data_IF_779425662507
#
_entry.id   IF_779425662507
#
_cell.length_a   1.000
_cell.length_b   1.000
_cell.length_c   1.000
_cell.angle_alpha   90.00
_cell.angle_beta   90.00
_cell.angle_gamma   90.00
#
_symmetry.space_group_name_H-M   'P 1'
#
loop_
_entity.id
_entity.type
_entity.pdbx_description
1 polymer ?
#
# COMPACT_ATOMS: atom_id res chain seq x y z
N UNK A 1 -9.57 -1.53 1.45
CA UNK A 1 -9.13 -2.74 -0.04
C UNK A 1 -7.71 -2.42 -0.08
N UNK A 2 -7.29 -1.88 -0.64
CA UNK A 2 -5.80 -1.51 -0.80
C UNK A 2 -4.94 -2.33 0.30
N UNK A 3 -5.68 -2.12 1.33
CA UNK A 3 -4.36 -2.84 2.54
C UNK A 3 -4.40 -4.25 2.28
N UNK A 4 -5.54 -4.60 1.82
CA UNK A 4 -6.04 -6.37 1.71
C UNK A 4 -5.08 -6.76 0.18
N UNK A 5 -5.00 -5.75 -0.49
CA UNK A 5 -4.21 -5.86 -1.62
C UNK A 5 -2.74 -5.59 -1.34
N UNK A 6 -2.26 -4.58 -0.63
CA UNK A 6 -1.06 -4.45 -0.29
C UNK A 6 -0.63 -5.68 0.72
N UNK A 7 -1.66 -6.65 1.24
CA UNK A 7 -0.85 -7.90 1.78
C UNK A 7 -1.00 -9.20 0.94
N UNK A 8 -1.33 -8.84 -0.07
CA UNK A 8 -1.09 -10.22 -1.15
C UNK A 8 -2.15 -10.97 -1.15
N UNK A 9 -3.58 -10.37 -0.09
CA UNK A 9 -4.79 -11.15 0.33
C UNK A 9 -5.80 -11.25 -0.63
N UNK A 10 -5.53 -11.78 -2.02
CA UNK A 10 -6.26 -11.42 -3.56
C UNK A 10 -7.34 -12.07 -3.27
N UNK A 11 -7.35 -13.34 -2.80
CA UNK A 11 -8.59 -13.79 -3.12
C UNK A 11 -10.03 -13.07 -1.93
N UNK A 12 -10.05 -12.09 -1.65
CA UNK A 12 -10.65 -11.23 -0.65
C UNK A 12 -11.06 -9.75 -1.76
N UNK A 13 -10.52 -9.84 -2.73
CA UNK A 13 -10.43 -8.84 -3.11
C UNK A 13 -12.03 -8.48 -4.29
N UNK A 14 -11.88 -9.74 -5.04
CA UNK A 14 -13.30 -9.38 -6.06
C UNK A 14 -14.81 -9.60 -4.80
N UNK A 15 -15.00 -10.35 -3.67
CA UNK A 15 -15.93 -10.36 -2.77
C UNK A 15 -16.48 -8.90 -2.68
N UNK A 16 -15.01 -8.20 -1.91
CA UNK A 16 -15.39 -6.66 -1.51
C UNK A 16 -15.50 -6.35 -2.45
N UNK A 17 -15.17 -5.81 -3.63
CA UNK A 17 -15.33 -5.26 -4.93
C UNK A 17 -17.00 -5.22 -5.15
N UNK A 18 -17.30 -6.26 -4.78
CA UNK A 18 -18.92 -6.51 -5.51
C UNK A 18 -19.64 -6.14 -4.55
N UNK A 19 -19.06 -6.32 -3.19
CA UNK A 19 -19.83 -5.90 -1.85
C UNK A 19 -20.12 -4.22 -2.14
N UNK A 20 -19.20 -3.52 -2.50
CA UNK A 20 -19.23 -2.25 -2.48
C UNK A 20 -19.81 -1.75 -3.71
N UNK A 21 -19.54 -2.21 -4.90
CA UNK A 21 -20.38 -1.93 -6.03
C UNK A 21 -21.76 -2.14 -5.45
N UNK A 22 -22.68 -3.11 -4.90
CA UNK A 22 -23.86 -3.28 -4.68
C UNK A 22 -24.06 -2.48 -3.79
N UNK A 23 -23.43 -2.02 -2.58
CA UNK A 23 -23.48 -1.16 -1.35
C UNK A 23 -23.83 0.42 -2.48
N UNK A 24 -23.14 0.51 -2.91
CA UNK A 24 -22.85 2.24 -3.76
C UNK A 24 -24.43 1.93 -4.82
N UNK A 25 -24.54 1.12 -5.50
CA UNK A 25 -25.69 0.66 -6.65
C UNK A 25 -27.34 0.73 -6.26
N UNK A 26 -27.14 0.38 -4.57
CA UNK A 26 -28.04 0.59 -3.56
C UNK A 26 -28.68 1.16 -2.88
N UNK A 27 -28.06 2.22 -2.71
CA UNK A 27 -27.78 3.19 -1.44
C UNK A 27 -27.45 2.52 0.10
N UNK A 28 -26.76 1.44 0.30
CA UNK A 28 -26.83 0.80 1.60
C UNK A 28 -25.33 1.36 2.30
N UNK A 29 -25.53 2.43 3.46
CA UNK A 29 -24.43 2.62 4.00
C UNK A 29 -22.58 3.09 3.56
N UNK A 30 -23.04 3.50 1.90
CA UNK A 30 -21.68 3.80 1.53
C UNK A 30 -22.01 4.80 0.38
N UNK A 31 -21.73 5.92 0.77
CA UNK A 31 -21.60 7.23 -0.22
C UNK A 31 -21.03 6.98 -1.69
N UNK A 32 -21.26 8.27 -2.59
CA UNK A 32 -21.40 7.42 -4.01
C UNK A 32 -21.26 9.70 -3.69
N UNK A 33 -20.52 9.68 -5.33
CA UNK A 33 -20.23 10.99 -6.01
C UNK A 33 -21.72 12.12 -5.84
N UNK A 34 -22.56 11.37 -5.38
CA UNK A 34 -24.06 12.39 -5.98
C UNK A 34 -24.38 13.28 -4.23
N UNK A 35 -24.25 12.57 -3.20
CA UNK A 35 -25.04 13.41 -2.15
C UNK A 35 -23.26 13.50 -0.72
N UNK A 36 -22.18 13.28 -1.41
CA UNK A 36 -21.41 13.72 -0.38
C UNK A 36 -21.18 14.72 0.74
N UNK A 37 -21.10 14.73 1.69
CA UNK A 37 -20.62 15.77 3.09
C UNK A 37 -19.96 16.83 2.66
N UNK A 38 -20.41 18.30 2.63
CA UNK A 38 -19.46 19.56 2.48
C UNK A 38 -17.86 18.80 3.70
N UNK A 39 -16.71 19.42 2.43
CA UNK A 39 -15.70 19.39 2.53
C UNK A 39 -15.09 17.69 2.91
N UNK A 40 -16.08 16.48 2.44
CA UNK A 40 -15.32 15.47 1.82
C UNK A 40 -14.78 14.99 0.70
N UNK A 41 -13.96 14.07 0.21
CA UNK A 41 -13.53 13.18 -0.87
C UNK A 41 -13.66 11.86 -0.54
N UNK A 42 -13.99 11.57 -2.62
CA UNK A 42 -14.04 10.45 -2.77
C UNK A 42 -12.81 10.21 -3.65
N UNK A 43 -11.72 10.63 -3.93
CA UNK A 43 -11.04 10.61 -4.52
C UNK A 43 -9.86 9.46 -4.11
N UNK A 44 -9.66 9.07 -2.92
CA UNK A 44 -9.10 7.63 -3.03
C UNK A 44 -9.71 6.59 -2.99
N UNK A 45 -10.79 6.78 -2.99
CA UNK A 45 -11.67 5.71 -3.06
C UNK A 45 -11.92 5.44 -4.31
N UNK A 46 -12.34 6.47 -5.17
CA UNK A 46 -12.07 5.82 -6.70
C UNK A 46 -11.15 5.86 -7.42
N UNK A 47 -9.81 6.32 -6.71
CA UNK A 47 -8.73 5.71 -7.40
C UNK A 47 -8.68 4.36 -7.01
N UNK A 48 -8.90 3.80 -5.80
CA UNK A 48 -8.57 2.25 -5.49
C UNK A 48 -9.56 1.24 -6.07
N UNK A 49 -11.05 2.18 -6.27
CA UNK A 49 -11.73 0.94 -6.85
C UNK A 49 -11.82 1.35 -8.49
N UNK A 50 -10.75 1.82 -8.90
CA UNK A 50 -10.18 2.37 -10.51
C UNK A 50 -9.65 1.21 -10.63
N UNK A 51 -8.65 0.92 -10.20
CA UNK A 51 -7.18 -0.23 -9.79
C UNK A 51 -7.97 -1.39 -9.89
N UNK A 52 -8.82 -1.44 -8.55
CA UNK A 52 -9.45 -2.97 -8.74
C UNK A 52 -10.54 -3.19 -9.43
N UNK A 53 -11.55 -2.57 -10.30
CA UNK A 53 -12.23 -2.83 -11.21
C UNK A 53 -11.28 -3.30 -12.86
N UNK A 54 -10.20 -2.47 -13.00
CA UNK A 54 -9.69 -2.58 -14.26
C UNK A 54 -8.41 -3.85 -13.96
N UNK A 55 -8.11 -4.51 -12.65
CA UNK A 55 -7.41 -5.76 -12.72
C UNK A 55 -8.37 -6.53 -12.52
N UNK A 56 -9.95 -6.41 -12.38
CA UNK A 56 -10.64 -7.71 -12.44
C UNK A 56 -11.23 -7.70 -13.81
N UNK A 57 -10.70 -6.79 -14.76
CA UNK A 57 -11.25 -6.66 -16.28
C UNK A 57 -12.68 -6.24 -16.23
N UNK A 58 -13.03 -5.82 -15.22
CA UNK A 58 -14.61 -4.99 -14.84
C UNK A 58 -14.19 -3.38 -14.55
N UNK A 59 -14.03 -2.59 -15.94
CA UNK A 59 -13.69 -0.92 -15.42
C UNK A 59 -14.82 -0.37 -14.73
N UNK A 60 -14.39 0.75 -13.93
CA UNK A 60 -15.77 1.05 -13.06
C UNK A 60 -16.07 2.57 -13.65
N UNK A 61 -17.27 2.57 -13.77
CA UNK A 61 -17.87 3.90 -14.53
C UNK A 61 -17.65 5.18 -13.57
N UNK A 62 -16.82 5.74 -13.54
CA UNK A 62 -16.78 6.69 -12.33
C UNK A 62 -18.16 7.97 -12.67
N UNK A 63 -18.88 8.19 -14.05
CA UNK A 63 -19.49 9.27 -14.14
C UNK A 63 -21.40 8.34 -13.84
N UNK A 64 -21.14 7.29 -13.96
CA UNK A 64 -22.36 6.49 -13.09
C UNK A 64 -22.25 7.04 -11.96
N UNK A 65 -21.32 6.83 -11.03
CA UNK A 65 -21.61 7.32 -9.89
C UNK A 65 -21.11 8.53 -8.90
N UNK A 66 -21.01 9.52 -9.82
CA UNK A 66 -19.71 10.81 -9.62
C UNK A 66 -18.93 10.97 -8.90
N UNK A 67 -18.21 9.57 -9.36
CA UNK A 67 -16.91 9.48 -8.37
C UNK A 67 -15.86 10.71 -8.98
N UNK A 68 -14.96 11.64 -8.11
CA UNK A 68 -14.44 12.41 -8.78
C UNK A 68 -12.60 11.66 -9.25
N UNK A 69 -12.32 12.22 -10.16
CA UNK A 69 -11.03 12.43 -10.89
C UNK A 69 -10.30 12.72 -10.33
N UNK A 70 -8.85 12.18 -10.08
CA UNK A 70 -7.90 13.17 -9.33
C UNK A 70 -6.76 12.90 -10.09
N UNK A 71 -6.03 13.77 -10.47
CA UNK A 71 -5.01 13.81 -11.89
C UNK A 71 -3.58 12.99 -11.02
N UNK A 72 -3.58 13.32 -9.48
CA UNK A 72 -2.45 13.16 -8.77
C UNK A 72 -2.17 11.17 -8.43
N UNK A 73 -3.82 10.85 -8.78
CA UNK A 73 -3.55 9.45 -8.49
C UNK A 73 -4.16 8.77 -10.04
N UNK A 74 -4.34 9.49 -11.04
CA UNK A 74 -4.90 9.17 -12.58
C UNK A 74 -3.61 8.69 -13.48
N UNK A 75 -2.45 9.24 -12.87
CA UNK A 75 -1.26 8.67 -13.69
C UNK A 75 -0.53 7.02 -13.01
N UNK A 76 -0.94 6.70 -11.95
CA UNK A 76 -1.48 5.38 -11.58
C UNK A 76 -2.05 4.62 -11.93
N UNK A 77 -3.87 5.03 -12.54
CA UNK A 77 -4.68 4.54 -12.83
C UNK A 77 -4.26 4.25 -14.48
N UNK A 78 -3.22 5.22 -14.89
CA UNK A 78 -3.43 4.73 -16.23
C UNK A 78 -1.85 3.86 -16.52
N UNK A 79 -0.92 3.60 -15.64
CA UNK A 79 0.39 3.34 -16.16
C UNK A 79 0.82 2.02 -15.15
N UNK A 80 -0.20 1.90 -13.91
CA UNK A 80 0.06 0.56 -13.27
C UNK A 80 1.06 -0.54 -13.99
N UNK A 81 -0.10 -0.72 -15.24
CA UNK A 81 0.89 -1.86 -15.93
C UNK A 81 1.75 -1.77 -17.17
N UNK A 82 2.42 -0.97 -16.97
CA UNK A 82 3.68 -0.17 -17.66
C UNK A 82 5.03 -1.48 -17.15
N UNK A 83 4.71 -1.72 -18.69
CA UNK A 83 5.82 -3.33 -18.73
C UNK A 83 7.39 -2.73 -17.91
N UNK A 84 7.83 -1.36 -18.49
CA UNK A 84 9.44 -1.27 -18.09
C UNK A 84 8.98 -0.71 -16.51
N UNK A 85 9.62 -1.10 -15.94
CA UNK A 85 9.91 -0.64 -14.57
C UNK A 85 10.17 0.58 -14.19
N UNK A 86 11.17 0.81 -15.18
CA UNK A 86 11.96 2.20 -14.99
C UNK A 86 11.07 3.64 -15.11
N UNK A 87 10.16 3.12 -16.54
CA UNK A 87 9.04 4.12 -16.80
C UNK A 87 7.51 4.52 -15.72
N UNK A 88 7.89 3.73 -15.13
CA UNK A 88 6.81 3.29 -14.19
C UNK A 88 7.37 4.32 -12.88
N UNK A 89 8.74 3.93 -11.71
CA UNK A 89 9.40 5.00 -11.74
C UNK A 89 9.20 6.05 -10.84
N UNK A 90 9.04 6.92 -11.73
CA UNK A 90 8.54 8.35 -11.81
C UNK A 90 7.47 8.48 -11.22
N UNK A 91 6.61 7.58 -11.69
CA UNK A 91 5.15 7.71 -11.48
C UNK A 91 4.87 7.23 -9.68
N UNK A 92 4.85 6.17 -9.56
CA UNK A 92 5.59 5.73 -8.17
C UNK A 92 6.08 6.66 -7.07
N UNK A 93 7.17 7.60 -7.70
CA UNK A 93 7.55 8.49 -7.02
C UNK A 93 6.45 9.39 -6.99
N UNK A 94 6.47 10.18 -7.85
CA UNK A 94 5.03 11.26 -7.46
C UNK A 94 4.01 10.46 -6.58
N UNK A 95 3.61 9.58 -6.75
CA UNK A 95 2.44 8.68 -5.72
C UNK A 95 2.90 8.57 -4.23
N UNK A 96 4.48 8.43 -4.09
CA UNK A 96 4.46 8.46 -3.00
C UNK A 96 4.56 9.99 -2.24
N UNK A 97 5.00 11.02 -3.14
CA UNK A 97 5.13 12.37 -3.05
C UNK A 97 3.56 12.77 -2.37
N UNK A 98 2.59 12.59 -3.09
CA UNK A 98 0.90 12.65 -3.00
C UNK A 98 0.23 12.19 -1.90
N UNK A 99 1.16 11.13 -1.33
CA UNK A 99 0.70 10.23 0.07
C UNK A 99 1.20 11.44 0.64
N UNK A 100 2.27 11.63 0.66
CA UNK A 100 2.83 12.52 1.92
C UNK A 100 2.36 13.65 2.32
N UNK A 101 2.17 14.54 1.11
CA UNK A 101 1.27 15.75 0.94
C UNK A 101 0.14 15.71 1.79
N UNK A 102 -0.69 14.59 1.51
CA UNK A 102 -2.24 14.40 2.09
C UNK A 102 -2.51 13.56 3.19
N UNK A 103 -1.29 13.78 3.93
CA UNK A 103 -1.72 13.14 5.31
C UNK A 103 -1.65 14.77 6.07
N UNK A 104 -3.13 14.50 6.59
CA UNK A 104 -3.54 15.26 7.39
C UNK A 104 -2.82 15.23 8.91
N UNK A 105 -2.66 16.72 9.64
CA UNK A 105 -1.83 16.93 11.00
C UNK A 105 -2.93 17.06 11.70
N UNK A 106 -4.23 17.24 11.96
CA UNK A 106 -5.32 17.39 12.46
C UNK A 106 -6.65 17.32 11.79
N UNK A 107 -7.89 17.30 12.74
CA UNK A 107 -9.51 17.45 12.30
C UNK A 107 -9.48 18.01 11.38
N UNK A 108 -9.25 19.33 12.00
CA UNK A 108 -9.66 20.50 10.94
C UNK A 108 -8.63 20.29 9.51
N UNK A 109 -7.78 19.55 8.87
CA UNK A 109 -6.87 19.54 7.59
C UNK A 109 -7.81 18.31 7.09
N UNK A 110 -8.24 17.02 7.91
CA UNK A 110 -9.17 15.80 7.54
C UNK A 110 -10.65 16.07 6.96
N UNK A 111 -10.97 17.42 8.03
CA UNK A 111 -12.13 18.12 7.09
C UNK A 111 -12.13 18.86 6.19
N UNK A 112 -11.28 19.18 5.95
CA UNK A 112 -11.29 20.16 4.54
C UNK A 112 -11.51 19.43 3.02
N UNK A 113 -11.46 17.94 3.31
CA UNK A 113 -11.80 17.38 1.42
C UNK A 113 -10.52 17.13 0.91
N UNK A 114 -9.20 17.86 0.91
CA UNK A 114 -8.19 18.12 0.60
C UNK A 114 -6.82 16.86 0.95
N UNK A 115 -7.21 16.23 1.92
CA UNK A 115 -6.25 15.42 2.68
C UNK A 115 -7.03 13.85 2.93
N UNK A 116 -6.46 12.73 2.58
CA UNK A 116 -7.10 11.66 2.50
C UNK A 116 -6.51 10.45 3.84
N UNK A 117 -5.46 10.97 4.57
CA UNK A 117 -4.63 10.30 5.17
C UNK A 117 -4.55 11.01 6.90
N UNK A 118 -5.55 10.50 7.53
CA UNK A 118 -5.99 11.01 8.96
C UNK A 118 -5.33 10.78 10.06
N UNK A 119 -5.03 9.52 9.72
CA UNK A 119 -4.40 8.22 11.06
C UNK A 119 -2.93 8.08 11.39
N UNK A 120 -2.29 7.77 12.25
CA UNK A 120 -0.57 7.70 12.42
C UNK A 120 -0.30 6.46 11.79
N UNK A 121 -1.52 5.43 11.79
CA UNK A 121 -1.32 4.12 10.66
C UNK A 121 -1.29 4.75 9.34
N UNK A 122 -2.28 5.63 8.37
CA UNK A 122 -1.80 6.07 7.07
C UNK A 122 -1.17 6.98 6.77
N UNK A 123 -0.56 7.85 7.92
CA UNK A 123 0.64 8.77 7.61
C UNK A 123 1.94 7.89 7.20
N UNK A 124 2.06 6.41 7.57
CA UNK A 124 3.38 5.75 7.60
C UNK A 124 3.27 4.47 6.70
N UNK A 125 1.88 3.99 6.34
CA UNK A 125 1.27 2.93 5.64
C UNK A 125 1.09 3.49 4.01
N UNK A 126 2.16 3.10 3.32
CA UNK A 126 1.19 3.78 1.43
C UNK A 126 0.77 2.25 1.05
N UNK A 127 -0.74 1.86 1.68
CA UNK A 127 -1.21 1.13 1.19
C UNK A 127 -1.39 0.90 -0.13
N UNK A 128 -1.74 2.24 -0.75
CA UNK A 128 -1.45 2.50 -2.46
C UNK A 128 -0.59 2.02 -3.16
N UNK A 129 0.93 2.14 -2.88
CA UNK A 129 1.83 1.51 -3.27
C UNK A 129 2.01 0.18 -3.36
N UNK A 130 2.01 -0.53 -1.96
CA UNK A 130 2.12 -1.43 -2.00
C UNK A 130 1.31 -2.29 -2.86
N UNK A 131 -0.14 -1.88 -2.69
CA UNK A 131 -1.31 -2.88 -3.67
C UNK A 131 -0.95 -2.83 -4.92
N UNK A 132 -0.17 -1.92 -5.61
CA UNK A 132 0.34 -2.06 -6.97
C UNK A 132 1.01 -3.02 -7.34
N UNK A 133 2.07 -2.75 -7.02
CA UNK A 133 3.57 -3.62 -6.31
C UNK A 133 3.04 -5.07 -6.51
N UNK A 134 1.99 -5.27 -5.53
CA UNK A 134 1.67 -6.59 -5.63
C UNK A 134 0.83 -6.85 -6.70
N UNK A 135 -0.46 -6.42 -7.01
CA UNK A 135 -0.92 -6.57 -8.22
C UNK A 135 0.01 -6.88 -9.20
N UNK A 136 1.10 -6.04 -9.70
CA UNK A 136 2.20 -6.07 -10.77
C UNK A 136 2.62 -7.51 -10.57
N UNK A 137 3.30 -7.69 -9.52
CA UNK A 137 3.78 -9.35 -8.84
C UNK A 137 2.68 -10.37 -9.39
N UNK A 138 1.54 -10.10 -9.25
CA UNK A 138 0.90 -11.04 -9.75
C UNK A 138 0.39 -11.50 -11.28
N UNK A 139 0.54 -10.70 -11.94
CA UNK A 139 0.82 -10.40 -13.17
C UNK A 139 2.30 -10.90 -14.03
N UNK A 140 2.80 -11.31 -12.86
CA UNK A 140 4.46 -11.41 -13.50
C UNK A 140 5.21 -10.04 -14.04
N UNK A 141 4.92 -8.71 -13.70
CA UNK A 141 5.17 -7.93 -14.15
C UNK A 141 6.17 -7.08 -13.52
N UNK A 142 7.66 -6.92 -13.87
CA UNK A 142 8.64 -6.44 -12.71
C UNK A 142 8.65 -4.84 -12.06
N UNK A 143 8.80 -4.92 -10.91
CA UNK A 143 8.66 -3.49 -9.91
C UNK A 143 10.16 -3.45 -9.78
N UNK A 144 10.06 -1.30 -9.94
CA UNK A 144 11.06 -0.33 -9.87
C UNK A 144 11.57 -0.83 -8.30
N UNK A 145 12.73 -0.52 -8.21
CA UNK A 145 13.12 0.00 -6.78
C UNK A 145 12.82 1.12 -6.28
N UNK A 146 12.57 1.65 -5.40
CA UNK A 146 11.61 2.96 -5.36
C UNK A 146 12.47 3.26 -3.60
N UNK A 147 13.75 4.31 -4.18
CA UNK A 147 14.40 4.95 -3.14
C UNK A 147 13.04 6.19 -2.38
N UNK A 148 12.64 6.01 -1.60
CA UNK A 148 11.46 7.00 -0.92
C UNK A 148 11.45 6.50 0.41
N UNK A 149 11.37 7.88 1.50
CA UNK A 149 11.05 7.49 2.90
C UNK A 149 10.37 6.87 3.21
N UNK A 150 9.08 7.22 2.53
CA UNK A 150 7.52 6.51 2.78
C UNK A 150 7.81 5.10 2.68
N UNK A 151 8.61 4.62 1.91
CA UNK A 151 9.26 3.01 1.61
C UNK A 151 10.01 2.49 2.74
N UNK A 152 11.07 3.17 3.45
CA UNK A 152 11.80 2.82 4.32
C UNK A 152 11.10 2.44 5.63
N UNK A 153 9.83 3.11 6.18
CA UNK A 153 9.32 3.11 6.61
C UNK A 153 8.97 1.37 7.39
N UNK A 154 8.38 1.05 9.11
CA UNK A 154 8.99 -0.33 9.64
C UNK A 154 7.55 -0.99 8.94
N UNK A 155 6.55 -0.36 8.64
CA UNK A 155 5.08 -1.05 8.11
C UNK A 155 5.35 -1.20 6.39
N UNK A 156 6.01 -0.11 5.91
CA UNK A 156 6.18 -0.96 4.63
C UNK A 156 7.30 -2.00 4.33
N UNK A 157 8.39 -1.66 5.28
CA UNK A 157 8.83 -2.92 4.99
C UNK A 157 8.21 -4.61 5.31
N UNK A 158 7.61 -4.46 6.54
CA UNK A 158 6.26 -5.45 6.97
C UNK A 158 6.04 -6.46 6.25
N UNK A 159 5.18 -5.59 5.04
CA UNK A 159 4.65 -5.49 4.29
C UNK A 159 5.36 -5.61 2.98
N UNK A 160 6.30 -5.94 2.61
CA UNK A 160 7.18 -5.95 1.80
C UNK A 160 7.33 -7.15 1.24
N UNK A 161 6.86 -7.58 -0.10
CA UNK A 161 6.67 -8.83 -0.05
C UNK A 161 8.42 -9.63 -0.30
N UNK A 162 8.23 -11.04 -0.23
CA UNK A 162 9.46 -12.17 0.60
C UNK A 162 10.16 -11.81 -0.52
N UNK A 163 11.75 -11.56 -0.44
CA UNK A 163 12.64 -10.94 -1.47
C UNK A 163 13.18 -9.77 -1.73
N UNK A 164 11.81 -8.63 -1.32
CA UNK A 164 12.64 -7.14 -1.15
C UNK A 164 13.69 -7.09 -0.50
N UNK A 165 14.95 -6.18 -0.99
CA UNK A 165 15.79 -5.91 -0.30
C UNK A 165 15.77 -4.67 0.79
N UNK A 166 15.30 -5.27 1.88
CA UNK A 166 15.00 -3.94 3.10
C UNK A 166 16.87 -4.09 3.40
N UNK A 167 16.64 -2.92 3.28
CA UNK A 167 18.23 -2.28 4.00
C UNK A 167 18.33 -2.86 5.15
N UNK A 168 20.29 -3.34 5.20
CA UNK A 168 20.40 -3.85 6.64
C UNK A 168 20.11 -2.98 7.66
N UNK A 169 18.95 -3.07 8.51
CA UNK A 169 18.96 -1.88 9.58
C UNK A 169 20.25 -2.47 10.67
N UNK A 170 20.60 -1.69 10.93
CA UNK A 170 22.02 -2.14 11.61
C UNK A 170 21.47 -2.41 13.13
N UNK A 171 20.40 -1.72 13.59
CA UNK A 171 20.07 -1.45 15.08
C UNK A 171 19.18 -2.73 15.59
N UNK A 172 18.51 -3.09 14.40
CA UNK A 172 17.83 -4.62 14.24
C UNK A 172 19.16 -5.74 14.41
N UNK A 173 20.31 -5.63 13.20
CA UNK A 173 21.42 -6.61 13.26
C UNK A 173 22.11 -6.42 14.44
N UNK A 174 22.57 -5.49 14.95
CA UNK A 174 22.78 -5.58 16.27
C UNK A 174 22.40 -5.83 17.80
N UNK A 175 20.76 -5.70 17.54
CA UNK A 175 19.65 -6.07 18.71
C UNK A 175 19.83 -7.75 18.31
N UNK A 176 19.77 -8.32 17.11
CA UNK A 176 19.38 -9.80 17.15
C UNK A 176 20.61 -10.25 17.50
N UNK A 177 22.21 -9.87 17.00
CA UNK A 177 23.20 -10.13 17.94
C UNK A 177 23.50 -10.60 19.11
N UNK A 178 22.88 -9.37 19.99
CA UNK A 178 22.91 -9.25 21.48
C UNK A 178 21.89 -10.36 21.71
N UNK A 179 20.67 -10.91 21.44
CA UNK A 179 19.70 -11.68 21.60
C UNK A 179 20.87 -13.05 21.67
N UNK A 180 21.10 -13.24 20.35
CA UNK A 180 22.06 -14.43 20.14
C UNK A 180 23.21 -14.40 21.37
N UNK A 181 23.68 -13.69 21.56
CA UNK A 181 24.82 -13.94 22.77
C UNK A 181 24.09 -14.12 24.32
N UNK A 182 22.87 -13.39 24.53
CA UNK A 182 22.56 -13.13 25.60
C UNK A 182 21.30 -14.11 26.17
N UNK A 183 20.44 -14.13 25.21
CA UNK A 183 19.42 -15.46 25.42
C UNK A 183 18.68 -16.27 23.84
N UNK A 184 19.29 -17.00 23.20
CA UNK A 184 19.61 -17.90 22.22
C UNK A 184 18.14 -18.48 22.33
N UNK A 185 17.68 -18.73 23.44
CA UNK A 185 16.34 -19.28 23.10
C UNK A 185 15.08 -18.21 23.17
N UNK A 186 15.19 -17.14 22.64
CA UNK A 186 14.32 -15.80 22.30
C UNK A 186 14.15 -15.88 21.12
N UNK A 187 14.88 -16.80 20.31
CA UNK A 187 15.24 -16.45 18.88
C UNK A 187 14.18 -17.10 18.32
N UNK A 188 13.26 -17.09 17.17
CA UNK A 188 12.21 -18.03 16.36
C UNK A 188 13.25 -18.89 15.85
N UNK A 189 12.99 -19.89 15.73
CA UNK A 189 13.45 -21.33 14.36
C UNK A 189 13.32 -19.90 13.04
N UNK A 190 14.63 -20.20 12.31
CA UNK A 190 14.53 -20.15 10.87
C UNK A 190 14.86 -18.40 10.77
N UNK A 191 15.38 -17.90 11.80
CA UNK A 191 15.62 -16.02 11.80
C UNK A 191 16.84 -15.83 12.02
N UNK A 192 18.02 -17.26 12.78
CA UNK A 192 19.75 -17.05 12.46
C UNK A 192 19.78 -17.58 11.11
N UNK A 193 19.78 -18.10 9.99
CA UNK A 193 19.42 -18.09 9.22
C UNK A 193 19.61 -16.92 7.85
N UNK A 194 18.24 -16.40 8.10
CA UNK A 194 18.25 -15.20 7.39
C UNK A 194 18.77 -14.35 7.28
N UNK A 195 19.32 -14.30 8.74
CA UNK A 195 19.99 -13.01 9.38
C UNK A 195 21.63 -13.08 9.28
N UNK A 196 22.04 -14.16 9.84
CA UNK A 196 23.70 -14.26 9.81
C UNK A 196 23.90 -15.32 8.74
N UNK A 197 25.29 -15.16 7.71
CA UNK A 197 25.21 -16.32 6.89
C UNK A 197 26.12 -17.18 7.26
N UNK A 198 26.49 -16.69 8.71
CA UNK A 198 27.40 -17.69 9.69
C UNK A 198 26.62 -17.98 11.25
N UNK A 199 25.54 -18.31 11.16
CA UNK A 199 25.25 -18.45 12.78
C UNK A 199 26.19 -19.14 13.54
N UNK A 200 27.00 -18.50 15.03
CA UNK A 200 27.79 -19.33 16.02
C UNK A 200 26.91 -20.49 16.33
N UNK A 201 27.57 -21.91 16.55
CA UNK A 201 27.06 -22.73 16.58
C UNK A 201 25.67 -22.57 18.25
N UNK A 202 24.89 -23.30 18.50
CA UNK A 202 23.74 -23.24 19.92
C UNK A 202 25.23 -24.23 20.68
N UNK A 203 25.35 -23.75 22.00
CA UNK A 203 25.84 -24.12 22.54
C UNK A 203 27.55 -24.55 22.91
N UNK A 204 28.40 -23.82 22.72
CA UNK A 204 29.38 -23.47 23.06
C UNK A 204 29.49 -22.97 24.75
#
# INVERSE_FOLDING_TARGET
>A
MLCALSTGQFNTIEPMYRAILSAIDNGYGVDDGHNLPLGTTLRYAAFGLTIIGNWLGKPLDLDKHALPRDPAWGQLVAHWREPDPERLLPILMAACDTHVERIALNSRELDSGNFEFGSPFEAVYPAEILAILNLRRSLKLANPFIDHPLMTTPYAALTCPPGTRLDKEELLERFLIAVCKYNPEAMPEGLYEAILPNPPVRGA
#
